data_IF_877467137134
#
_entry.id   IF_877467137134
#
_cell.length_a   1.000
_cell.length_b   1.000
_cell.length_c   1.000
_cell.angle_alpha   90.00
_cell.angle_beta   90.00
_cell.angle_gamma   90.00
#
_symmetry.space_group_name_H-M   'P 1'
#
loop_
_entity.id
_entity.type
_entity.pdbx_description
1 polymer ?
#
# COMPACT_ATOMS: atom_id res chain seq x y z
N UNK A 1 14.56 -24.66 -8.97
CA UNK A 1 13.62 -23.39 -8.95
C UNK A 1 14.11 -21.99 -9.15
N UNK A 2 14.16 -21.51 -10.43
CA UNK A 2 14.43 -19.75 -10.34
C UNK A 2 13.80 -18.92 -9.56
N UNK A 3 14.00 -17.95 -9.01
CA UNK A 3 13.94 -16.97 -8.03
C UNK A 3 12.27 -16.23 -9.02
N UNK A 4 12.57 -16.02 -9.96
CA UNK A 4 11.68 -15.53 -10.71
C UNK A 4 10.11 -16.01 -10.71
N UNK A 5 10.21 -17.67 -11.09
CA UNK A 5 10.07 -18.76 -11.47
C UNK A 5 8.78 -19.08 -9.86
N UNK A 6 9.61 -19.04 -8.84
CA UNK A 6 8.95 -18.96 -7.39
C UNK A 6 8.18 -17.93 -7.22
N UNK A 7 8.60 -16.86 -7.62
CA UNK A 7 7.71 -15.50 -6.98
C UNK A 7 6.34 -15.39 -8.33
N UNK A 8 6.05 -15.90 -9.19
CA UNK A 8 5.43 -16.34 -10.30
C UNK A 8 4.10 -17.09 -9.46
N UNK A 9 4.75 -18.31 -9.02
CA UNK A 9 3.59 -19.16 -8.10
C UNK A 9 3.14 -18.58 -7.04
N UNK A 10 4.17 -17.68 -6.26
CA UNK A 10 3.24 -17.30 -5.57
C UNK A 10 2.13 -16.50 -5.36
N UNK A 11 3.17 -15.24 -6.60
CA UNK A 11 1.69 -14.37 -6.87
C UNK A 11 0.27 -15.52 -7.23
N UNK A 12 0.51 -15.91 -8.12
CA UNK A 12 -0.86 -17.05 -8.47
C UNK A 12 -1.45 -17.20 -7.18
N UNK A 13 -0.43 -18.15 -6.42
CA UNK A 13 -1.02 -18.57 -4.83
C UNK A 13 -1.83 -17.88 -3.98
N UNK A 14 -1.61 -16.37 -4.38
CA UNK A 14 -1.70 -15.29 -3.29
C UNK A 14 -3.07 -14.78 -3.76
N UNK A 15 -2.88 -14.57 -5.33
CA UNK A 15 -3.98 -13.84 -5.68
C UNK A 15 -5.33 -13.99 -5.88
N UNK A 16 -6.11 -14.59 -5.11
CA UNK A 16 -7.16 -14.93 -4.49
C UNK A 16 -6.93 -13.96 -3.15
N UNK A 17 -6.23 -13.99 -2.39
CA UNK A 17 -6.08 -13.56 -1.29
C UNK A 17 -6.16 -11.88 -1.34
N UNK A 18 -5.32 -11.43 -2.69
CA UNK A 18 -5.49 -9.96 -2.65
C UNK A 18 -6.95 -9.34 -3.32
N UNK A 19 -7.39 -10.56 -3.96
CA UNK A 19 -8.67 -9.56 -4.85
C UNK A 19 -9.69 -9.61 -3.49
N UNK A 20 -9.40 -10.69 -2.26
CA UNK A 20 -10.36 -10.84 -1.44
C UNK A 20 -9.89 -9.22 -0.39
N UNK A 21 -9.00 -8.83 0.05
CA UNK A 21 -8.42 -7.29 0.66
C UNK A 21 -9.23 -6.67 -0.36
N UNK A 22 -8.86 -6.57 -1.44
CA UNK A 22 -9.29 -5.57 -2.29
C UNK A 22 -10.64 -5.33 -2.28
N UNK A 23 -11.73 -6.13 -2.38
CA UNK A 23 -12.98 -5.81 -2.22
C UNK A 23 -13.54 -5.57 -0.53
N UNK A 24 -12.70 -6.08 0.37
CA UNK A 24 -12.71 -5.66 1.38
C UNK A 24 -12.72 -4.53 1.64
N UNK A 25 -11.48 -3.87 1.48
CA UNK A 25 -10.90 -2.11 1.98
C UNK A 25 -11.78 -1.87 0.52
N UNK A 26 -12.42 -2.00 -0.46
CA UNK A 26 -13.42 -1.01 -1.26
C UNK A 26 -15.10 -0.82 -0.42
N UNK A 27 -15.24 -1.47 -0.10
CA UNK A 27 -16.50 -1.92 0.77
C UNK A 27 -16.69 -1.12 2.15
N UNK A 28 -15.54 -1.03 2.58
CA UNK A 28 -15.03 -0.17 3.92
C UNK A 28 -14.02 1.17 3.65
N UNK A 29 -14.31 2.08 2.67
CA UNK A 29 -13.43 3.57 2.48
C UNK A 29 -13.55 4.43 3.67
N UNK A 30 -12.50 4.92 4.25
CA UNK A 30 -12.73 5.46 5.13
C UNK A 30 -11.82 6.90 4.27
N UNK A 31 -11.85 8.88 4.42
CA UNK A 31 -11.21 9.48 4.34
C UNK A 31 -9.85 9.56 4.91
N UNK A 32 -9.05 10.77 4.14
CA UNK A 32 -7.99 10.95 4.39
C UNK A 32 -8.01 11.24 5.59
N UNK A 33 -7.30 10.54 6.24
CA UNK A 33 -6.77 10.67 8.10
C UNK A 33 -7.83 10.22 9.22
N UNK A 34 -8.94 9.71 8.56
CA UNK A 34 -9.95 8.90 9.09
C UNK A 34 -9.88 7.40 9.02
N UNK A 35 -8.86 7.24 8.87
CA UNK A 35 -8.46 5.41 8.05
C UNK A 35 -8.13 4.64 9.63
N UNK A 36 -8.65 4.56 10.00
CA UNK A 36 -8.96 4.15 11.47
C UNK A 36 -9.32 2.51 11.48
N UNK A 37 -10.21 2.22 10.96
CA UNK A 37 -10.53 0.60 10.68
C UNK A 37 -9.57 -0.02 9.62
N UNK A 38 -9.60 0.77 8.47
CA UNK A 38 -8.43 0.25 7.29
C UNK A 38 -7.18 -0.21 8.24
N UNK A 39 -6.88 0.67 9.12
CA UNK A 39 -5.17 0.99 9.64
C UNK A 39 -5.33 -0.48 10.82
N UNK A 40 -6.79 -0.38 11.05
CA UNK A 40 -6.57 -1.92 11.88
C UNK A 40 -6.82 -2.93 11.37
N UNK A 41 -7.42 -3.02 10.19
CA UNK A 41 -7.47 -4.49 9.20
C UNK A 41 -6.03 -4.87 8.47
N UNK A 42 -5.11 -3.61 7.90
CA UNK A 42 -4.48 -4.05 7.79
C UNK A 42 -3.14 -4.43 8.65
N UNK A 43 -3.41 -4.55 10.09
CA UNK A 43 -2.48 -4.80 10.75
C UNK A 43 -2.72 -5.93 11.32
N UNK A 44 -4.08 -6.32 11.26
CA UNK A 44 -4.69 -7.69 11.49
C UNK A 44 -4.10 -8.50 10.07
N UNK A 45 -3.94 -8.16 8.69
CA UNK A 45 -3.95 -9.12 7.90
C UNK A 45 -2.01 -9.37 8.06
N UNK A 46 -0.81 -8.07 8.43
CA UNK A 46 0.00 -8.73 8.72
C UNK A 46 0.35 -9.69 9.75
N UNK A 47 -0.20 -8.93 10.96
CA UNK A 47 -0.18 -10.06 12.39
C UNK A 47 -0.90 -11.14 11.87
N UNK A 48 -1.68 -11.80 10.76
CA UNK A 48 -2.28 -13.13 10.87
C UNK A 48 -1.23 -13.44 9.48
N UNK A 49 -0.39 -12.84 9.20
CA UNK A 49 1.01 -13.44 8.21
C UNK A 49 2.44 -13.35 8.69
N UNK A 50 2.26 -13.51 10.69
CA UNK A 50 3.44 -13.45 11.24
C UNK A 50 4.55 -12.43 10.47
N UNK A 51 3.72 -11.54 10.14
CA UNK A 51 4.81 -9.83 9.57
C UNK A 51 5.11 -8.90 10.79
N UNK A 52 5.98 -8.84 11.23
CA UNK A 52 6.71 -7.69 12.01
C UNK A 52 6.42 -6.31 11.42
N UNK A 53 5.25 -5.66 12.22
CA UNK A 53 4.93 -4.40 11.91
C UNK A 53 4.50 -3.59 13.48
N UNK A 54 4.41 -1.90 12.82
CA UNK A 54 4.18 -0.83 14.04
C UNK A 54 2.91 -0.14 12.89
N UNK A 55 2.00 0.43 13.83
CA UNK A 55 0.95 1.11 13.42
C UNK A 55 1.40 1.92 14.19
N UNK A 56 0.67 3.48 13.74
CA UNK A 56 0.98 4.70 14.15
C UNK A 56 1.73 5.96 13.59
N UNK A 57 1.94 5.38 12.63
CA UNK A 57 3.26 5.92 12.37
C UNK A 57 2.30 7.23 11.24
N UNK A 58 2.66 8.39 11.63
CA UNK A 58 1.66 9.80 10.89
C UNK A 58 0.53 9.49 11.10
N UNK A 59 0.21 9.15 12.31
CA UNK A 59 -1.51 8.93 12.73
C UNK A 59 -1.76 7.56 12.05
N UNK A 60 -2.27 7.03 11.25
CA UNK A 60 -2.92 5.98 10.86
C UNK A 60 -2.51 5.03 9.90
N UNK A 61 -0.83 5.33 9.78
CA UNK A 61 0.04 4.56 9.22
C UNK A 61 0.16 3.41 9.73
N UNK A 62 0.93 2.50 8.55
CA UNK A 62 1.90 1.23 8.99
C UNK A 62 2.81 1.04 8.56
N UNK A 63 4.05 0.77 9.34
CA UNK A 63 5.39 0.25 8.78
C UNK A 63 5.23 -1.43 9.30
N UNK A 64 5.34 -2.26 8.02
CA UNK A 64 6.12 -3.52 8.18
C UNK A 64 7.39 -3.63 8.10
N UNK A 65 8.11 -5.09 8.26
CA UNK A 65 9.09 -5.18 7.59
C UNK A 65 9.41 -6.68 7.48
N UNK A 66 9.66 -7.35 6.15
CA UNK A 66 10.05 -8.62 5.79
C UNK A 66 11.70 -8.50 6.03
N UNK A 67 12.18 -9.10 7.00
CA UNK A 67 13.30 -9.33 7.31
C UNK A 67 14.00 -10.63 6.45
N UNK A 68 15.13 -10.39 5.56
CA UNK A 68 15.59 -11.56 4.79
C UNK A 68 16.78 -12.09 5.64
N UNK A 69 17.96 -13.11 5.07
CA UNK A 69 19.16 -13.05 6.10
C UNK A 69 20.01 -11.72 5.16
N UNK A 70 20.84 -11.50 6.61
CA UNK A 70 21.71 -10.44 6.83
C UNK A 70 20.59 -8.74 6.95
N UNK A 71 19.83 -8.65 7.22
CA UNK A 71 18.84 -7.78 7.30
C UNK A 71 19.10 -6.20 7.08
N UNK A 72 20.40 -6.04 7.72
CA UNK A 72 21.09 -4.70 7.63
C UNK A 72 22.21 -4.66 6.53
N UNK A 73 22.29 -5.02 5.25
CA UNK A 73 22.91 -5.26 4.17
C UNK A 73 22.48 -4.27 3.59
N UNK A 74 21.08 -4.31 2.96
CA UNK A 74 20.03 -3.35 1.67
C UNK A 74 18.80 -3.07 2.76
N UNK A 75 18.08 -2.10 2.40
CA UNK A 75 16.76 -1.96 2.88
C UNK A 75 16.28 -1.25 1.33
N UNK A 76 15.00 -1.77 0.96
CA UNK A 76 14.13 -0.98 0.03
C UNK A 76 12.95 -1.14 0.52
N UNK A 77 12.14 -0.12 0.29
CA UNK A 77 10.78 0.30 0.66
C UNK A 77 10.02 0.03 -0.48
N UNK A 78 8.86 -0.26 -0.22
CA UNK A 78 7.60 -0.74 -0.78
C UNK A 78 6.72 0.26 -0.18
N UNK A 79 5.49 1.31 -0.99
CA UNK A 79 4.67 1.91 -0.42
C UNK A 79 3.46 2.21 -0.97
N UNK A 80 1.93 1.81 -0.13
CA UNK A 80 0.89 2.13 -0.77
C UNK A 80 0.21 2.90 -0.22
N UNK A 81 -0.48 3.85 -0.45
CA UNK A 81 -1.77 4.94 0.19
C UNK A 81 -3.01 3.98 0.41
N UNK A 82 -4.06 4.55 1.73
CA UNK A 82 -4.97 3.64 1.52
C UNK A 82 -5.68 4.48 2.22
N UNK A 83 -6.22 5.97 1.77
CA UNK A 83 -7.52 6.29 1.86
C UNK A 83 -8.35 6.59 0.80
N UNK A 84 -9.63 6.84 1.04
CA UNK A 84 -10.48 6.86 -0.10
C UNK A 84 -11.15 8.34 -0.14
N UNK A 85 -12.01 8.68 -1.27
CA UNK A 85 -12.48 10.21 -1.39
C UNK A 85 -14.00 10.78 -0.95
N UNK A 86 -14.26 11.71 -1.20
CA UNK A 86 -15.92 12.14 -0.74
C UNK A 86 -16.38 11.59 -1.97
N UNK A 87 -16.90 10.93 -2.41
CA UNK A 87 -17.58 10.36 -3.94
C UNK A 87 -18.59 9.60 -3.65
N UNK A 88 -19.84 9.17 -3.71
CA UNK A 88 -20.70 8.65 -3.96
C UNK A 88 -20.63 7.42 -4.89
N UNK A 89 -20.39 6.13 -4.45
CA UNK A 89 -20.48 5.30 -5.49
C UNK A 89 -21.41 5.02 -6.31
N UNK A 90 -21.11 4.98 -7.84
CA UNK A 90 -22.59 5.20 -8.79
C UNK A 90 -22.46 3.24 -9.36
N UNK A 91 -21.41 2.48 -9.04
CA UNK A 91 -21.10 1.12 -9.32
C UNK A 91 -22.29 0.31 -8.80
N UNK A 92 -22.43 -0.98 -9.32
CA UNK A 92 -23.10 -2.25 -9.00
C UNK A 92 -22.89 -3.08 -8.90
N UNK A 93 -21.78 -3.01 -8.01
CA UNK A 93 -21.00 -4.14 -7.69
C UNK A 93 -21.37 -5.25 -5.82
N UNK A 94 -20.67 -6.45 -6.38
CA UNK A 94 -20.93 -6.95 -4.75
C UNK A 94 -20.38 -6.35 -4.00
N UNK A 95 -19.52 -6.06 -3.89
CA UNK A 95 -18.51 -5.06 -2.91
C UNK A 95 -18.76 -3.53 -2.63
N UNK A 96 -19.46 -2.80 -3.72
CA UNK A 96 -19.81 -1.62 -3.31
C UNK A 96 -19.52 -1.06 -2.08
N UNK A 97 -18.86 0.08 -1.83
CA UNK A 97 -18.90 0.97 -0.57
C UNK A 97 -19.81 0.61 0.07
N UNK A 98 -19.51 0.31 1.26
CA UNK A 98 -20.77 0.85 2.57
C UNK A 98 -20.88 1.98 3.44
N UNK A 99 -20.31 2.67 3.19
CA UNK A 99 -19.73 4.10 3.43
C UNK A 99 -20.57 4.87 2.74
N UNK A 100 -21.42 5.25 2.76
CA UNK A 100 -23.08 6.49 1.59
C UNK A 100 -21.44 7.76 2.02
N UNK A 101 -21.19 8.18 0.25
CA UNK A 101 -20.53 9.66 -0.01
C UNK A 101 -18.70 9.19 0.15
N UNK A 102 -18.84 8.25 0.29
CA UNK A 102 -17.17 7.60 0.25
C UNK A 102 -16.83 6.29 -0.59
N UNK A 103 -15.85 6.65 -1.53
CA UNK A 103 -15.46 5.56 -2.29
C UNK A 103 -13.80 5.60 -2.35
N UNK A 104 -13.43 4.47 -2.66
CA UNK A 104 -11.44 4.41 -3.33
C UNK A 104 -12.04 4.54 -4.48
N UNK A 105 -12.19 5.85 -5.05
CA UNK A 105 -12.14 6.02 -6.50
C UNK A 105 -10.79 6.50 -6.96
N UNK A 106 -9.82 6.39 -6.62
CA UNK A 106 -8.31 7.22 -6.66
C UNK A 106 -7.92 5.35 -6.79
N UNK A 107 -8.41 4.39 -6.15
CA UNK A 107 -7.40 2.78 -6.03
C UNK A 107 -7.20 2.67 -5.37
N UNK A 108 -6.78 3.03 -4.19
CA UNK A 108 -6.01 3.23 -3.25
C UNK A 108 -6.08 1.47 -2.48
N UNK A 109 -7.33 1.36 -2.57
CA UNK A 109 -7.90 -0.03 -2.33
C UNK A 109 -6.91 -1.10 -2.97
N UNK A 110 -6.80 -1.37 -4.32
CA UNK A 110 -5.97 -2.45 -5.10
C UNK A 110 -4.42 -1.70 -4.75
N UNK A 111 -4.12 -0.40 -4.43
CA UNK A 111 -2.43 -0.31 -3.87
C UNK A 111 -2.30 -1.49 -2.75
N UNK A 112 -3.08 -0.61 -1.35
CA UNK A 112 -2.98 -1.59 -0.04
C UNK A 112 -3.32 -2.99 -0.12
N UNK A 113 -4.43 -3.43 -1.12
CA UNK A 113 -4.56 -5.40 -1.05
C UNK A 113 -3.47 -6.25 -2.21
N UNK A 114 -2.61 -4.87 -2.42
CA UNK A 114 -1.28 -5.52 -3.32
C UNK A 114 0.19 -5.58 -2.61
N UNK A 115 0.32 -4.37 -2.03
CA UNK A 115 1.15 -4.56 -1.42
C UNK A 115 1.30 -5.03 0.05
N UNK A 116 0.00 -6.06 0.44
CA UNK A 116 -0.29 -6.87 1.24
C UNK A 116 0.15 -8.51 0.89
N UNK A 117 -0.55 -8.36 -0.48
CA UNK A 117 0.22 -9.62 -1.06
C UNK A 117 1.53 -10.05 -1.34
N UNK A 118 2.15 -8.70 -2.20
CA UNK A 118 3.62 -8.63 -2.18
C UNK A 118 4.07 -8.71 -0.54
N UNK A 119 3.93 -8.19 0.06
CA UNK A 119 4.84 -8.77 1.90
C UNK A 119 4.37 -9.60 2.36
N UNK A 120 3.33 -10.81 2.09
CA UNK A 120 3.33 -12.52 2.20
C UNK A 120 4.08 -13.33 0.92
N UNK A 121 4.13 -12.78 -0.09
CA UNK A 121 5.09 -13.69 -1.07
C UNK A 121 6.67 -13.00 -0.41
N UNK A 122 7.05 -11.89 0.27
CA UNK A 122 8.30 -11.82 0.48
C UNK A 122 8.48 -12.26 1.60
N UNK A 123 7.71 -12.30 2.41
CA UNK A 123 7.81 -13.54 3.92
C UNK A 123 7.67 -14.32 3.87
N UNK A 124 7.67 -15.15 2.46
CA UNK A 124 7.11 -16.93 2.48
C UNK A 124 8.92 -17.38 1.87
N UNK A 125 9.56 -16.32 0.91
CA UNK A 125 11.11 -15.81 0.18
C UNK A 125 11.75 -15.68 0.94
N UNK A 126 11.85 -14.92 2.41
CA UNK A 126 12.74 -14.11 3.23
C UNK A 126 13.78 -15.12 3.30
N UNK A 127 14.07 -16.14 3.36
CA UNK A 127 15.33 -17.08 3.49
C UNK A 127 15.89 -16.87 1.92
N UNK A 128 15.92 -16.50 0.99
CA UNK A 128 16.30 -16.27 -0.31
C UNK A 128 16.84 -15.38 -0.78
N UNK A 129 16.26 -14.17 -0.33
CA UNK A 129 17.42 -12.98 -0.48
C UNK A 129 17.91 -12.18 0.99
N UNK A 130 18.83 -11.01 0.83
CA UNK A 130 19.14 -10.55 2.10
C UNK A 130 18.72 -8.93 1.86
N UNK A 131 18.89 -8.85 2.93
CA UNK A 131 18.79 -7.23 3.44
C UNK A 131 16.60 -7.46 3.88
N UNK A 132 16.21 -6.36 3.92
CA UNK A 132 15.01 -5.94 4.31
C UNK A 132 14.07 -5.39 3.61
N UNK A 133 13.04 -5.62 3.14
CA UNK A 133 12.24 -4.98 2.64
C UNK A 133 10.86 -4.13 3.80
N UNK A 134 10.59 -2.77 3.53
CA UNK A 134 10.42 -2.04 3.90
C UNK A 134 8.74 -1.98 3.73
N UNK A 135 7.87 -2.03 3.79
CA UNK A 135 6.48 -2.01 3.48
C UNK A 135 5.93 -0.92 3.74
N UNK A 136 5.33 0.40 3.41
CA UNK A 136 4.58 1.41 4.05
C UNK A 136 3.14 1.91 3.34
N UNK A 137 2.30 1.52 4.52
CA UNK A 137 0.82 2.00 4.13
C UNK A 137 0.42 3.20 4.60
N UNK A 138 0.56 3.79 3.57
CA UNK A 138 0.67 5.99 4.05
C UNK A 138 -0.96 6.26 4.01
N UNK A 139 -1.74 7.15 5.06
CA UNK A 139 -2.79 7.60 5.18
C UNK A 139 -2.82 8.84 4.60
N UNK A 140 -4.08 9.51 4.02
CA UNK A 140 -3.95 10.87 3.85
C UNK A 140 -3.36 11.29 2.37
N UNK A 141 -3.04 10.87 1.72
CA UNK A 141 -2.72 10.88 0.14
C UNK A 141 -3.71 12.47 -0.54
N UNK A 142 -5.01 12.00 -0.65
CA UNK A 142 -5.98 13.11 -1.11
C UNK A 142 -5.75 14.47 -0.29
N UNK A 143 -5.47 14.25 0.64
CA UNK A 143 -5.94 15.68 1.66
C UNK A 143 -4.38 16.40 2.48
N UNK A 144 -4.22 17.80 2.33
CA UNK A 144 -3.39 18.51 2.92
C UNK A 144 -3.28 18.06 4.03
N UNK A 145 -2.34 18.28 5.12
CA UNK A 145 -0.23 18.43 4.39
C UNK A 145 0.40 17.04 3.75
N UNK A 146 -0.95 16.10 3.64
CA UNK A 146 -0.02 14.99 3.10
C UNK A 146 0.14 13.82 3.97
N UNK A 147 -0.35 12.60 4.22
CA UNK A 147 0.00 11.66 5.19
C UNK A 147 1.88 11.35 5.15
N UNK A 148 2.72 11.78 3.65
CA UNK A 148 3.71 11.28 3.06
C UNK A 148 4.21 11.74 4.16
N UNK A 149 4.37 13.39 4.13
CA UNK A 149 5.16 14.59 5.12
C UNK A 149 5.26 14.38 6.85
N UNK A 150 4.09 14.01 7.24
CA UNK A 150 3.68 13.46 8.45
C UNK A 150 4.43 12.54 8.52
N UNK A 151 4.34 11.11 8.07
CA UNK A 151 5.02 10.31 8.12
C UNK A 151 6.68 10.45 8.16
N UNK A 152 7.19 10.88 7.37
CA UNK A 152 8.28 11.61 7.49
C UNK A 152 9.09 12.03 8.41
N UNK A 153 8.03 12.72 8.85
CA UNK A 153 8.85 13.93 10.68
C UNK A 153 8.56 12.44 11.27
N UNK A 154 7.42 11.61 11.70
CA UNK A 154 7.66 10.29 12.26
C UNK A 154 8.69 9.31 12.22
N UNK A 155 9.61 9.36 11.21
CA UNK A 155 10.97 9.07 11.03
C UNK A 155 10.56 7.52 10.30
N UNK A 156 10.07 7.74 9.45
CA UNK A 156 9.74 6.47 8.61
C UNK A 156 10.62 6.19 7.68
N UNK A 157 11.03 7.35 7.12
CA UNK A 157 12.34 7.26 6.53
C UNK A 157 13.82 6.30 7.22
N UNK A 158 13.52 6.35 8.23
CA UNK A 158 14.35 5.72 9.43
C UNK A 158 14.63 4.92 9.83
N UNK A 159 15.40 3.73 10.34
CA UNK A 159 15.39 2.76 11.76
C UNK A 159 14.64 1.90 11.03
N UNK A 160 15.04 1.03 9.67
CA UNK A 160 16.18 1.20 9.00
C UNK A 160 15.75 2.08 8.11
N UNK A 161 16.82 2.82 7.45
CA UNK A 161 16.41 4.07 6.24
C UNK A 161 16.81 3.05 5.03
N UNK A 162 15.78 3.51 4.13
CA UNK A 162 15.83 2.45 3.21
C UNK A 162 16.99 3.60 1.42
N UNK A 163 17.70 2.69 0.94
CA UNK A 163 17.99 2.70 0.19
C UNK A 163 17.27 3.59 -1.28
N UNK A 164 16.46 2.60 -1.57
CA UNK A 164 15.32 3.09 -2.29
C UNK A 164 13.83 2.70 -2.06
N UNK A 165 12.89 3.65 -2.38
CA UNK A 165 11.35 3.31 -3.02
C UNK A 165 10.75 3.17 -3.43
N UNK A 166 9.61 2.27 -3.64
CA UNK A 166 8.89 1.98 -4.92
C UNK A 166 7.80 2.46 -4.78
N UNK A 167 6.89 2.50 -5.50
CA UNK A 167 5.23 3.11 -5.55
C UNK A 167 4.99 2.73 -7.15
N UNK A 168 3.45 2.07 -6.67
CA UNK A 168 2.29 2.19 -8.14
C UNK A 168 1.34 2.73 -7.66
N UNK A 169 0.56 2.92 -9.25
CA UNK A 169 -0.55 3.77 -9.13
C UNK A 169 -1.28 3.05 -9.93
N UNK A 170 -2.58 2.54 -9.64
CA UNK A 170 -3.49 2.42 -11.16
C UNK A 170 -3.58 3.20 -11.92
N UNK A 171 -3.68 2.93 -13.61
CA UNK A 171 -3.85 3.77 -14.34
C UNK A 171 -4.84 3.33 -15.41
N UNK A 172 -6.28 3.63 -15.03
CA UNK A 172 -7.10 3.36 -15.88
C UNK A 172 -7.22 3.11 -17.82
N UNK A 173 -6.38 4.23 -18.44
CA UNK A 173 -5.91 4.14 -19.52
C UNK A 173 -5.17 3.24 -19.85
N UNK A 174 -4.45 2.33 -19.04
CA UNK A 174 -3.47 1.90 -19.32
C UNK A 174 -4.14 -0.08 -19.33
N UNK A 175 -3.65 -0.96 -20.11
CA UNK A 175 -4.67 -2.12 -20.39
C UNK A 175 -4.32 -3.31 -18.67
N UNK A 176 -4.97 -3.46 -18.36
CA UNK A 176 -5.15 -4.69 -17.03
C UNK A 176 -3.91 -5.53 -17.44
N UNK A 177 -2.91 -5.95 -16.74
CA UNK A 177 -1.77 -6.91 -17.09
C UNK A 177 -0.24 -6.29 -17.58
N UNK A 178 -0.35 -4.39 -17.99
CA UNK A 178 0.82 -3.92 -18.18
C UNK A 178 1.72 -2.74 -17.23
N UNK A 179 2.39 -2.49 -17.17
CA UNK A 179 3.04 -2.01 -16.53
C UNK A 179 3.76 -0.38 -17.27
N UNK A 180 3.26 0.98 -16.90
CA UNK A 180 4.49 1.97 -17.78
C UNK A 180 5.32 2.19 -16.78
N UNK A 181 6.41 3.03 -17.14
CA UNK A 181 7.05 3.86 -16.30
C UNK A 181 8.24 4.52 -17.32
N UNK A 182 8.84 5.52 -16.63
CA UNK A 182 9.88 6.11 -17.58
C UNK A 182 10.89 7.09 -16.22
N UNK A 183 11.73 7.33 -17.26
CA UNK A 183 13.20 7.77 -15.86
C UNK A 183 12.63 9.29 -16.29
N UNK A 184 13.26 10.12 -14.79
CA UNK A 184 13.26 11.96 -14.97
C UNK A 184 11.71 12.02 -14.32
N UNK A 185 11.58 13.55 -14.17
CA UNK A 185 9.66 13.60 -13.83
C UNK A 185 8.88 12.90 -14.31
N UNK A 186 7.94 12.27 -13.65
CA UNK A 186 6.58 11.49 -14.18
C UNK A 186 5.53 12.10 -14.07
N UNK A 187 5.53 12.60 -12.86
CA UNK A 187 4.21 13.69 -12.73
C UNK A 187 4.24 15.19 -12.54
N UNK A 188 3.50 15.60 -12.70
CA UNK A 188 3.42 17.47 -12.87
C UNK A 188 3.37 17.66 -10.99
N UNK A 189 3.56 18.77 -10.49
CA UNK A 189 3.18 18.86 -9.11
C UNK A 189 1.76 19.84 -9.67
N UNK A 190 0.59 19.64 -8.07
CA UNK A 190 -0.47 20.04 -8.21
C UNK A 190 -0.52 21.14 -6.85
N UNK A 191 -1.29 21.74 -6.96
CA UNK A 191 -1.96 23.16 -5.72
C UNK A 191 -3.24 23.06 -5.76
N UNK A 192 -3.65 23.43 -4.57
CA UNK A 192 -5.19 23.51 -4.32
C UNK A 192 -5.21 25.01 -3.97
N UNK A 193 -6.29 25.69 -4.97
CA UNK A 193 -6.81 27.12 -4.84
C UNK A 193 -8.24 26.97 -4.19
N UNK A 194 -8.27 27.52 -2.80
CA UNK A 194 -9.76 27.64 -2.05
C UNK A 194 -10.31 29.32 -2.72
N UNK A 195 -11.09 29.42 -3.04
CA UNK A 195 -11.13 31.10 -3.20
C UNK A 195 -12.76 30.93 -2.60
N UNK A 196 -12.86 31.66 -1.37
CA UNK A 196 -14.26 32.11 -0.77
C UNK A 196 -14.47 33.71 -1.07
#
# INVERSE_FOLDING_TARGET
>A
MDIKERILELARQYHPYSIEQRRYLHQHPELSFEEVQTSRYIASQLRDAGIEHRQGVGGHGIVALVKGRQPHKRVVALRADMDALPIEEANNVPYKSLNNGVMHACGHDVHSASLLGVARILHDLRDTFEGTIKCIFQPGEERLPGGASIMIKDGVLEKPKPASIFAQHVHPPLRAGMVGFRPGMYMASSDELFVT
#
